data_IF_851626132243
#
_entry.id   IF_851626132243
#
_cell.length_a   1.000
_cell.length_b   1.000
_cell.length_c   1.000
_cell.angle_alpha   90.00
_cell.angle_beta   90.00
_cell.angle_gamma   90.00
#
_symmetry.space_group_name_H-M   'P 1'
#
loop_
_entity.id
_entity.type
_entity.pdbx_description
1 polymer ?
#
# COMPACT_ATOMS: atom_id res chain seq x y z
N UNK A 1 9.70 22.32 -10.94
CA UNK A 1 9.10 20.56 -10.81
C UNK A 1 9.53 19.64 -10.55
N UNK A 2 9.38 18.38 -9.85
CA UNK A 2 10.13 17.43 -9.33
C UNK A 2 10.01 16.04 -10.12
N UNK A 3 10.78 15.23 -10.85
CA UNK A 3 10.29 14.80 -11.62
C UNK A 3 10.90 13.43 -10.66
N UNK A 4 9.91 12.15 -10.34
CA UNK A 4 9.99 11.38 -9.60
C UNK A 4 10.02 10.48 -10.43
N UNK A 5 11.10 9.73 -10.67
CA UNK A 5 11.50 8.09 -10.95
C UNK A 5 10.62 7.12 -10.16
N UNK A 6 9.59 6.23 -10.17
CA UNK A 6 9.29 5.37 -9.65
C UNK A 6 10.10 4.33 -9.94
N UNK A 7 10.66 3.66 -8.80
CA UNK A 7 11.14 2.40 -9.38
C UNK A 7 10.13 1.02 -9.10
N UNK A 8 10.18 -0.15 -9.33
CA UNK A 8 9.36 -1.62 -9.27
C UNK A 8 9.36 -1.74 -7.52
N UNK A 9 10.38 -1.27 -7.12
CA UNK A 9 10.39 -1.66 -5.41
C UNK A 9 9.43 -0.97 -4.54
N UNK A 10 9.28 0.41 -5.17
CA UNK A 10 8.67 1.44 -4.62
C UNK A 10 7.27 1.23 -4.79
N UNK A 11 6.68 0.62 -5.78
CA UNK A 11 5.19 0.31 -6.35
C UNK A 11 5.38 -0.83 -5.24
N UNK A 12 6.34 -1.79 -5.52
CA UNK A 12 5.66 -3.62 -4.60
C UNK A 12 5.63 -2.67 -3.07
N UNK A 13 6.70 -1.64 -2.08
CA UNK A 13 6.13 -1.52 -0.97
C UNK A 13 4.80 -0.88 -0.70
N UNK A 14 4.22 0.07 -1.71
CA UNK A 14 3.34 0.53 -1.46
C UNK A 14 2.12 0.26 -1.48
N UNK A 15 1.95 -0.83 -2.42
CA UNK A 15 0.83 -2.12 -2.35
C UNK A 15 0.75 -3.04 -1.54
N UNK A 16 1.93 -3.11 -1.03
CA UNK A 16 2.07 -4.30 0.13
C UNK A 16 1.68 -3.61 1.77
N UNK A 17 1.91 -1.94 1.92
CA UNK A 17 1.21 -1.06 2.85
C UNK A 17 -0.18 -1.45 2.79
N UNK A 18 -1.03 -0.82 1.78
CA UNK A 18 -2.46 -0.62 1.46
C UNK A 18 -2.67 -2.43 1.58
N UNK A 19 -2.10 -2.99 1.44
CA UNK A 19 -2.85 -4.37 1.59
C UNK A 19 -2.71 -4.98 2.99
N UNK A 20 -1.83 -4.81 3.68
CA UNK A 20 -2.20 -5.15 4.77
C UNK A 20 -3.25 -4.09 5.97
N UNK A 21 -2.97 -2.49 5.45
CA UNK A 21 -3.87 -1.46 5.85
C UNK A 21 -5.64 -2.56 5.74
N UNK A 22 -5.43 -2.63 4.48
CA UNK A 22 -7.04 -3.24 3.89
C UNK A 22 -7.28 -4.34 4.56
N UNK A 23 -6.32 -5.38 5.35
CA UNK A 23 -6.89 -6.15 5.97
C UNK A 23 -7.18 -6.24 7.19
N UNK A 24 -6.57 -5.06 7.58
CA UNK A 24 -6.96 -4.76 9.46
C UNK A 24 -8.31 -3.56 9.17
N UNK A 25 -8.58 -3.38 8.05
CA UNK A 25 -10.24 -2.89 7.87
C UNK A 25 -11.08 -3.31 7.81
N UNK A 26 -10.77 -4.88 6.94
CA UNK A 26 -11.35 -5.71 6.68
C UNK A 26 -11.90 -6.62 8.05
N UNK A 27 -11.21 -6.99 8.82
CA UNK A 27 -11.31 -7.33 10.28
C UNK A 27 -11.87 -6.45 11.07
N UNK A 28 -11.53 -5.78 11.06
CA UNK A 28 -12.19 -4.87 12.07
C UNK A 28 -13.88 -4.52 11.26
N UNK A 29 -14.38 -4.27 10.45
CA UNK A 29 -15.77 -4.58 10.21
C UNK A 29 -16.28 -5.79 10.12
N UNK A 30 -15.70 -6.56 10.24
CA UNK A 30 -16.09 -8.10 10.41
C UNK A 30 -16.23 -8.31 12.07
N UNK A 31 -17.11 -8.56 12.38
CA UNK A 31 -17.63 -8.78 13.77
C UNK A 31 -18.31 -10.06 13.83
#
# INVERSE_FOLDING_TARGET
>A
MRRRRFTLIELLIVIAIIAILAAMLLSALNK
#
